data_IF_229590689603
#
_entry.id   IF_229590689603
#
_cell.length_a   1.000
_cell.length_b   1.000
_cell.length_c   1.000
_cell.angle_alpha   90.00
_cell.angle_beta   90.00
_cell.angle_gamma   90.00
#
_symmetry.space_group_name_H-M   'P 1'
#
loop_
_entity.id
_entity.type
_entity.pdbx_description
1 polymer ?
#
# COMPACT_ATOMS: atom_id res chain seq x y z
N UNK A 1 -8.30 8.25 7.76
CA UNK A 1 -8.10 9.61 7.24
C UNK A 1 -6.87 10.03 8.08
N UNK A 2 -5.46 10.45 8.14
CA UNK A 2 -4.56 10.63 8.99
C UNK A 2 -4.59 12.23 8.82
N UNK A 3 -3.49 13.20 9.75
CA UNK A 3 -3.56 14.16 9.85
C UNK A 3 -2.06 14.76 9.74
N UNK A 4 -1.34 15.26 9.32
CA UNK A 4 0.05 15.41 9.29
C UNK A 4 0.30 17.31 9.65
N UNK A 5 1.08 17.71 10.31
CA UNK A 5 1.54 18.89 10.27
C UNK A 5 3.27 18.45 10.30
N UNK A 6 3.85 20.04 10.20
CA UNK A 6 4.98 20.06 10.45
C UNK A 6 5.14 21.60 11.46
N UNK A 7 6.08 21.14 12.16
CA UNK A 7 6.39 22.76 12.90
C UNK A 7 6.89 24.40 12.27
N UNK A 8 6.53 24.98 12.87
CA UNK A 8 6.76 26.08 11.95
C UNK A 8 8.53 26.25 11.61
N UNK A 9 8.17 26.61 10.36
CA UNK A 9 10.02 27.10 9.80
C UNK A 9 10.01 25.28 9.76
N UNK A 10 9.95 24.32 9.38
CA UNK A 10 9.88 23.24 9.46
C UNK A 10 9.74 22.40 8.33
N UNK A 11 10.01 21.85 7.07
CA UNK A 11 9.23 20.58 6.29
C UNK A 11 9.59 19.14 6.61
N UNK A 12 9.51 18.90 7.98
CA UNK A 12 9.61 17.67 8.53
C UNK A 12 8.01 17.41 8.71
N UNK A 13 7.09 16.73 7.89
CA UNK A 13 6.04 16.15 8.52
C UNK A 13 5.64 15.40 9.32
N UNK A 14 4.90 14.99 10.66
CA UNK A 14 4.59 14.28 11.37
C UNK A 14 3.02 13.95 11.67
N UNK A 15 3.07 12.66 11.60
CA UNK A 15 1.53 12.00 11.97
C UNK A 15 1.32 12.82 13.10
N UNK A 16 0.41 13.52 13.30
CA UNK A 16 -0.38 13.76 14.53
C UNK A 16 -1.65 13.60 14.87
N UNK A 17 -2.74 13.15 13.66
CA UNK A 17 -4.11 12.24 13.92
C UNK A 17 -4.05 11.31 13.01
N UNK A 18 -5.05 9.98 13.61
CA UNK A 18 -5.20 9.15 12.49
C UNK A 18 -6.46 8.79 13.44
N UNK A 19 -7.56 8.42 11.94
CA UNK A 19 -8.70 7.70 11.85
C UNK A 19 -8.40 6.66 11.08
N UNK A 20 -8.29 5.00 11.32
CA UNK A 20 -7.62 4.09 10.28
C UNK A 20 -8.54 2.79 10.54
N UNK A 21 -9.69 2.78 9.53
CA UNK A 21 -10.59 1.43 10.28
C UNK A 21 -10.02 0.74 9.51
N UNK A 22 -9.59 0.30 8.28
CA UNK A 22 -8.46 -0.49 7.84
C UNK A 22 -7.06 -0.71 7.44
N UNK A 23 -6.53 -0.61 8.46
CA UNK A 23 -5.41 -0.71 7.79
C UNK A 23 -4.51 -1.84 6.98
N UNK A 24 -3.61 -1.62 6.64
CA UNK A 24 -2.65 -2.54 5.41
C UNK A 24 -1.26 -2.27 6.43
N UNK A 25 -1.19 -3.62 6.65
CA UNK A 25 0.14 -3.88 7.52
C UNK A 25 0.63 -2.93 8.40
N UNK A 26 0.32 -2.19 8.47
CA UNK A 26 0.21 -1.13 10.02
C UNK A 26 -0.54 -0.88 11.19
N UNK A 27 0.37 -0.45 12.33
CA UNK A 27 -0.94 -0.02 13.55
C UNK A 27 -0.74 1.52 13.62
N UNK A 28 -1.83 2.28 13.45
CA UNK A 28 -2.13 3.66 13.47
C UNK A 28 -1.47 3.99 14.87
N UNK A 29 -2.03 3.68 15.82
CA UNK A 29 -1.08 3.94 17.35
C UNK A 29 0.27 4.10 17.49
N UNK A 30 1.05 2.93 17.16
CA UNK A 30 2.11 2.49 17.22
C UNK A 30 3.24 4.21 16.01
N UNK A 31 2.31 4.69 15.38
CA UNK A 31 2.98 5.85 14.29
C UNK A 31 2.32 7.05 14.62
N UNK A 32 2.17 7.39 15.83
CA UNK A 32 1.68 8.27 15.75
C UNK A 32 2.90 9.54 16.72
N UNK A 33 2.92 10.49 16.05
CA UNK A 33 3.85 11.47 16.65
C UNK A 33 5.27 11.35 15.34
N UNK A 34 5.28 10.30 14.89
CA UNK A 34 6.39 9.69 14.29
C UNK A 34 6.54 10.72 12.45
N UNK A 35 7.78 10.89 12.35
CA UNK A 35 7.54 11.69 10.99
C UNK A 35 7.53 10.68 9.48
N UNK A 36 7.13 11.13 8.54
CA UNK A 36 7.33 10.37 7.40
C UNK A 36 8.09 9.46 6.85
N UNK A 37 9.62 9.78 6.91
CA UNK A 37 10.76 9.04 7.34
C UNK A 37 10.69 7.75 8.42
N UNK A 38 10.31 7.85 9.60
CA UNK A 38 9.93 6.50 10.01
C UNK A 38 8.89 6.14 10.43
N UNK A 39 7.20 6.98 9.74
CA UNK A 39 6.35 6.16 9.35
C UNK A 39 6.95 4.99 7.96
N UNK A 40 7.48 5.66 7.31
CA UNK A 40 7.82 4.97 5.99
C UNK A 40 9.04 3.74 5.94
N UNK A 41 9.97 3.79 7.53
CA UNK A 41 11.13 3.01 7.41
C UNK A 41 10.87 1.47 7.00
N UNK A 42 9.93 1.04 6.98
CA UNK A 42 9.84 -0.76 6.48
C UNK A 42 10.07 -0.95 4.92
N UNK A 43 9.95 0.43 4.38
CA UNK A 43 9.77 0.10 3.00
C UNK A 43 11.34 0.65 2.72
N UNK A 44 11.61 -0.51 1.61
CA UNK A 44 13.02 -0.14 1.46
C UNK A 44 13.31 0.85 0.69
N UNK A 45 14.34 1.52 0.77
CA UNK A 45 14.87 2.58 -0.21
C UNK A 45 14.61 3.70 0.01
N UNK A 46 13.23 4.26 1.17
CA UNK A 46 12.09 5.12 1.03
C UNK A 46 13.01 6.68 1.14
N UNK A 47 13.91 6.45 2.74
CA UNK A 47 14.80 7.30 2.91
C UNK A 47 15.79 8.13 1.52
N UNK A 48 16.14 7.12 1.45
CA UNK A 48 17.07 7.77 0.28
C UNK A 48 16.67 7.70 -1.10
N UNK A 49 15.54 7.36 -1.77
CA UNK A 49 14.75 7.31 -3.23
C UNK A 49 13.85 8.64 -3.09
N UNK A 50 12.69 8.54 -1.94
CA UNK A 50 11.57 9.18 -2.21
C UNK A 50 11.30 9.92 -0.82
N UNK A 51 11.96 10.19 0.51
CA UNK A 51 12.21 11.04 1.29
C UNK A 51 11.77 12.48 1.20
N UNK A 52 13.12 13.25 0.90
CA UNK A 52 13.16 14.19 0.53
C UNK A 52 12.32 15.01 -0.67
N UNK A 53 11.92 14.54 -1.83
CA UNK A 53 10.88 14.72 -2.89
C UNK A 53 9.34 14.75 -2.21
N UNK A 54 8.88 13.72 -0.95
CA UNK A 54 7.63 13.82 -0.08
C UNK A 54 7.86 15.10 0.59
N UNK A 55 8.84 15.07 1.15
CA UNK A 55 8.84 16.56 2.32
C UNK A 55 8.51 17.66 1.13
N UNK A 56 9.08 17.64 0.36
CA UNK A 56 9.18 19.05 -0.27
C UNK A 56 7.82 18.82 -1.19
N UNK A 57 7.26 18.33 -1.44
CA UNK A 57 5.48 18.03 -2.08
C UNK A 57 5.09 18.44 -1.47
N UNK A 58 5.00 17.69 0.14
CA UNK A 58 4.34 18.39 0.88
C UNK A 58 4.60 19.99 1.60
N UNK A 59 5.39 20.35 1.91
CA UNK A 59 5.80 21.35 2.00
C UNK A 59 5.02 22.19 1.03
N UNK A 60 5.01 22.27 -0.26
CA UNK A 60 4.41 22.88 -1.50
C UNK A 60 3.30 22.97 -1.74
N UNK A 61 2.88 22.02 -1.16
CA UNK A 61 0.96 21.35 -1.05
C UNK A 61 -0.02 22.53 -1.39
N UNK A 62 -0.49 23.24 -1.57
CA UNK A 62 -1.45 24.67 -1.70
C UNK A 62 -2.72 24.25 -1.60
N UNK A 63 -3.51 24.98 -0.37
CA UNK A 63 -5.23 24.71 -0.42
C UNK A 63 -6.14 24.79 -1.59
N UNK A 64 -6.73 24.12 -1.65
CA UNK A 64 -7.70 24.11 -2.65
C UNK A 64 -7.25 23.07 -3.78
N UNK A 65 -6.54 22.71 -3.78
CA UNK A 65 -6.30 21.66 -4.70
C UNK A 65 -5.97 19.60 -3.62
N UNK A 66 -6.29 19.12 -4.68
CA UNK A 66 -6.37 17.79 -4.00
C UNK A 66 -5.65 16.43 -5.08
N UNK A 67 -4.98 16.05 -4.58
CA UNK A 67 -3.68 14.88 -5.08
C UNK A 67 -3.57 13.58 -4.91
N UNK A 68 -4.14 12.54 -6.13
CA UNK A 68 -4.33 11.21 -5.79
C UNK A 68 -3.43 10.58 -6.32
N UNK A 69 -3.05 9.36 -5.59
CA UNK A 69 -2.34 7.99 -6.28
C UNK A 69 -3.27 6.82 -5.89
N UNK A 70 -2.99 5.50 -6.69
CA UNK A 70 -3.69 4.57 -6.30
C UNK A 70 -1.75 3.37 -5.81
N UNK A 71 -2.07 2.64 -4.52
CA UNK A 71 -1.03 2.11 -4.21
C UNK A 71 -1.99 0.70 -3.79
N UNK A 72 -1.29 -0.77 -4.46
CA UNK A 72 -1.72 -2.18 -4.60
C UNK A 72 -1.07 -3.45 -3.26
N UNK A 73 -1.77 -4.02 -3.71
CA UNK A 73 -0.82 -5.24 -2.57
C UNK A 73 -1.51 -6.39 -3.15
N UNK A 74 -0.65 -7.62 -3.23
CA UNK A 74 -1.73 -8.59 -3.00
C UNK A 74 -1.73 -9.65 -1.94
N UNK A 75 -2.83 -9.95 -1.66
CA UNK A 75 -3.83 -10.49 -0.05
C UNK A 75 -3.85 -11.82 0.28
N UNK A 76 -3.57 -12.59 1.04
CA UNK A 76 -3.67 -13.68 0.66
C UNK A 76 -5.67 -14.07 1.87
N UNK A 77 -6.12 -12.49 1.64
CA UNK A 77 -7.32 -12.76 2.68
C UNK A 77 -8.28 -11.39 1.75
N UNK A 78 -9.63 -11.63 1.79
CA UNK A 78 -10.42 -10.63 1.85
C UNK A 78 -10.77 -9.30 3.20
N UNK A 79 -10.40 -9.38 3.60
CA UNK A 79 -10.60 -8.66 5.38
C UNK A 79 -10.22 -7.16 4.77
N UNK A 80 -10.66 -6.00 4.96
CA UNK A 80 -10.85 -4.87 4.73
C UNK A 80 -9.47 -4.45 5.41
N UNK A 81 -10.01 -5.39 6.87
CA UNK A 81 -8.92 -4.77 7.71
C UNK A 81 -7.56 -6.03 8.21
N UNK A 82 -6.27 -5.84 7.37
CA UNK A 82 -5.86 -6.50 7.24
C UNK A 82 -3.68 -6.49 7.68
N UNK A 83 -3.18 -6.40 8.89
CA UNK A 83 -2.37 -6.93 9.27
C UNK A 83 -1.88 -8.04 9.61
N UNK A 84 -0.42 -8.53 8.86
CA UNK A 84 0.25 -9.61 8.47
C UNK A 84 0.85 -9.85 10.42
N UNK A 85 0.23 -10.48 11.17
CA UNK A 85 0.25 -11.46 12.02
C UNK A 85 1.10 -12.75 12.11
N UNK A 86 0.93 -13.25 10.84
CA UNK A 86 2.21 -14.79 9.93
C UNK A 86 2.32 -14.49 9.18
N UNK A 87 3.54 -15.24 9.07
CA UNK A 87 4.67 -15.48 8.13
C UNK A 87 3.86 -15.21 6.85
N UNK A 88 4.31 -14.59 5.44
CA UNK A 88 3.30 -15.10 4.35
C UNK A 88 3.61 -16.52 3.80
N UNK A 89 4.68 -17.08 4.25
CA UNK A 89 4.57 -19.32 3.68
C UNK A 89 3.70 -19.63 4.18
N UNK A 90 2.76 -19.17 5.93
CA UNK A 90 1.88 -19.78 5.72
C UNK A 90 0.40 -18.86 5.53
N UNK A 91 0.63 -17.16 5.32
CA UNK A 91 -0.91 -16.72 5.14
C UNK A 91 -1.07 -17.18 3.53
N UNK A 92 -0.27 -17.55 2.59
CA UNK A 92 -0.49 -18.08 1.13
C UNK A 92 -0.46 -19.44 1.09
N UNK A 93 0.05 -20.12 2.52
CA UNK A 93 -0.50 -21.57 2.61
C UNK A 93 -1.65 -22.40 1.70
N UNK A 94 -2.56 -22.18 1.79
CA UNK A 94 -3.74 -22.00 0.89
C UNK A 94 -3.50 -22.00 -0.28
N UNK A 95 -2.58 -20.85 -0.93
CA UNK A 95 -3.22 -20.84 -2.30
C UNK A 95 -2.50 -21.91 -3.15
N UNK A 96 -3.39 -22.13 -4.35
CA UNK A 96 -2.61 -23.30 -5.53
C UNK A 96 -2.86 -22.13 -7.15
N UNK A 97 -2.49 -22.67 -8.09
CA UNK A 97 -2.69 -22.49 -9.34
C UNK A 97 -4.01 -22.45 -9.61
N UNK A 98 -4.92 -23.34 -9.37
CA UNK A 98 -6.17 -23.97 -9.43
C UNK A 98 -7.32 -22.88 -8.57
N UNK A 99 -7.15 -22.67 -7.59
CA UNK A 99 -8.12 -22.18 -6.28
C UNK A 99 -7.77 -20.40 -6.48
N UNK A 100 -6.11 -19.80 -6.80
CA UNK A 100 -5.57 -18.41 -7.18
C UNK A 100 -7.04 -17.13 -7.24
N UNK A 101 -7.73 -18.08 -7.80
CA UNK A 101 -8.39 -17.06 -8.78
C UNK A 101 -9.60 -16.69 -7.76
N UNK A 102 -9.98 -17.35 -6.58
CA UNK A 102 -11.05 -17.13 -5.46
C UNK A 102 -10.09 -16.78 -4.35
N UNK A 103 -8.76 -17.21 -3.84
CA UNK A 103 -8.26 -17.31 -2.79
C UNK A 103 -6.97 -16.06 -2.66
N UNK A 104 -6.62 -15.31 -3.99
CA UNK A 104 -5.66 -14.09 -3.81
C UNK A 104 -6.65 -13.25 -4.56
N UNK A 105 -6.07 -12.01 -3.61
CA UNK A 105 -7.23 -10.84 -3.38
C UNK A 105 -5.97 -9.48 -4.05
N UNK A 106 -6.70 -8.75 -4.68
CA UNK A 106 -6.01 -7.78 -5.02
C UNK A 106 -6.64 -6.50 -3.91
N UNK A 107 -5.34 -5.72 -3.16
CA UNK A 107 -5.91 -5.03 -2.03
C UNK A 107 -5.06 -4.00 -2.95
N UNK A 108 -6.35 -2.61 -3.53
CA UNK A 108 -6.38 -1.65 -3.91
C UNK A 108 -6.19 -0.64 -2.77
N UNK A 109 -5.43 0.33 -2.41
CA UNK A 109 -5.72 2.20 -1.92
C UNK A 109 -5.92 2.96 -2.66
N UNK A 110 -6.61 3.61 -3.12
CA UNK A 110 -6.69 5.46 -3.19
C UNK A 110 -6.46 6.32 -2.70
N UNK A 111 -5.92 6.56 -2.44
CA UNK A 111 -4.53 7.26 -1.37
C UNK A 111 -4.77 9.13 -1.83
N UNK A 112 -5.26 10.07 -1.16
CA UNK A 112 -5.75 11.53 -1.81
C UNK A 112 -4.62 12.32 -0.42
N UNK A 113 -3.70 13.37 -0.70
CA UNK A 113 -3.35 14.60 -0.13
C UNK A 113 -3.92 15.78 -0.10
N UNK A 114 -4.40 16.88 0.72
CA UNK A 114 -5.55 18.08 0.95
C UNK A 114 -4.51 18.66 1.71
N UNK A 115 -4.33 19.92 1.36
CA UNK A 115 -3.77 20.97 2.60
C UNK A 115 -5.14 21.46 3.04
N UNK A 116 -5.55 21.58 4.15
CA UNK A 116 -6.54 22.17 4.90
C UNK A 116 -6.06 23.79 5.15
N UNK A 117 -7.26 24.76 4.70
CA UNK A 117 -6.75 26.30 4.37
C UNK A 117 -6.57 26.87 5.56
N UNK A 118 -7.51 26.49 6.71
CA UNK A 118 -7.12 27.29 7.82
C UNK A 118 -5.89 26.83 9.01
N UNK A 119 -5.85 25.44 8.97
CA UNK A 119 -4.80 25.22 9.55
C UNK A 119 -3.61 24.54 9.27
N UNK A 120 -3.46 24.65 7.82
CA UNK A 120 -2.33 24.24 7.17
C UNK A 120 -1.76 23.06 7.18
N UNK A 121 -2.89 21.95 7.91
CA UNK A 121 -2.65 20.36 7.89
C UNK A 121 -2.49 20.00 6.53
N UNK A 122 -2.39 18.53 6.87
CA UNK A 122 -2.26 17.80 5.35
C UNK A 122 -3.16 16.63 5.69
N UNK A 123 -4.46 16.65 5.26
CA UNK A 123 -5.21 15.48 5.35
C UNK A 123 -4.51 14.24 4.03
N UNK A 124 -4.46 13.21 5.05
CA UNK A 124 -4.29 11.88 4.05
C UNK A 124 -5.39 10.84 4.36
N UNK A 125 -6.33 10.58 2.86
CA UNK A 125 -7.08 9.83 3.27
C UNK A 125 -6.68 8.41 2.40
N UNK A 126 -7.07 7.58 2.63
CA UNK A 126 -7.05 5.88 2.28
C UNK A 126 -8.50 5.44 2.02
N UNK A 127 -8.66 5.08 0.75
CA UNK A 127 -10.09 4.26 0.58
C UNK A 127 -9.51 3.05 0.04
N UNK A 128 -9.59 1.87 0.79
CA UNK A 128 -9.63 0.76 0.51
C UNK A 128 -10.41 -0.34 -0.04
N UNK A 129 -10.37 -1.05 -1.18
CA UNK A 129 -10.71 -1.77 -2.03
C UNK A 129 -10.32 -2.93 -2.52
N UNK A 130 -10.99 -4.18 -2.22
CA UNK A 130 -10.60 -5.68 -1.87
C UNK A 130 -11.31 -6.24 -3.43
N UNK A 131 -10.90 -7.34 -4.22
CA UNK A 131 -11.26 -7.70 -5.48
C UNK A 131 -10.50 -8.97 -5.43
N UNK A 132 -11.52 -10.46 -5.84
CA UNK A 132 -10.65 -11.56 -6.09
C UNK A 132 -9.83 -11.43 -7.09
N UNK A 133 -8.60 -11.99 -7.15
CA UNK A 133 -8.12 -12.26 -8.68
C UNK A 133 -8.90 -12.52 -9.88
N UNK A 134 -10.03 -13.50 -9.88
CA UNK A 134 -10.55 -14.06 -10.96
C UNK A 134 -11.89 -12.99 -11.36
N UNK A 135 -11.85 -11.70 -10.31
CA UNK A 135 -12.85 -10.94 -11.27
C UNK A 135 -11.87 -9.69 -12.16
N UNK A 136 -10.34 -10.12 -12.21
CA UNK A 136 -9.57 -9.32 -13.10
C UNK A 136 -9.94 -9.45 -14.55
N UNK A 137 -10.08 -8.79 -15.33
CA UNK A 137 -9.68 -9.00 -17.03
C UNK A 137 -8.00 -10.02 -16.87
N UNK A 138 -8.27 -10.91 -18.18
CA UNK A 138 -7.11 -12.32 -17.99
C UNK A 138 -6.04 -10.65 -18.07
N UNK A 139 -6.04 -9.86 -19.30
CA UNK A 139 -5.31 -9.00 -19.54
C UNK A 139 -4.81 -7.59 -18.06
N UNK A 140 -5.47 -7.95 -16.91
CA UNK A 140 -4.90 -7.06 -16.02
C UNK A 140 -3.96 -8.36 -14.99
N UNK A 141 -5.26 -9.62 -15.16
CA UNK A 141 -3.71 -10.27 -14.78
C UNK A 141 -2.33 -10.77 -14.59
N UNK A 142 -2.44 -10.84 -16.17
CA UNK A 142 -1.23 -10.96 -16.85
C UNK A 142 0.13 -10.08 -16.60
N UNK A 143 -0.81 -8.41 -16.19
CA UNK A 143 0.07 -7.22 -16.17
C UNK A 143 0.44 -7.56 -14.79
N UNK A 144 -0.62 -7.67 -14.32
CA UNK A 144 -0.28 -7.79 -12.17
C UNK A 144 0.90 -9.26 -12.35
N UNK A 145 1.15 -9.85 -12.86
CA UNK A 145 1.81 -11.20 -13.12
C UNK A 145 3.57 -10.71 -13.18
N UNK A 146 3.40 -9.58 -14.03
CA UNK A 146 4.91 -8.68 -14.84
C UNK A 146 4.91 -7.75 -13.86
N UNK A 147 3.88 -6.99 -13.23
CA UNK A 147 4.27 -5.84 -12.14
C UNK A 147 5.00 -6.56 -10.77
N UNK A 148 4.12 -8.01 -10.42
CA UNK A 148 5.18 -8.85 -9.12
C UNK A 148 6.20 -9.10 -9.51
N UNK A 149 6.85 -9.74 -10.69
CA UNK A 149 8.10 -10.37 -11.57
C UNK A 149 9.06 -9.20 -11.18
N UNK A 150 8.98 -7.92 -11.38
CA UNK A 150 9.88 -6.83 -11.73
C UNK A 150 10.17 -5.90 -10.51
N UNK A 151 9.17 -6.52 -9.34
CA UNK A 151 9.38 -5.56 -8.11
C UNK A 151 11.07 -5.95 -7.65
N UNK A 152 11.64 -4.69 -6.80
CA UNK A 152 13.47 -5.59 -6.80
C UNK A 152 13.09 -6.47 -5.27
N UNK A 153 14.05 -7.30 -5.31
CA UNK A 153 14.57 -8.32 -4.31
C UNK A 153 13.81 -8.15 -3.00
N UNK A 154 14.14 -6.88 -2.48
CA UNK A 154 13.62 -6.81 -1.11
C UNK A 154 12.25 -6.05 -0.85
N UNK A 155 12.08 -5.84 -1.82
CA UNK A 155 10.50 -5.52 -1.41
C UNK A 155 9.40 -6.22 -1.66
N UNK A 156 10.00 -7.27 -2.75
CA UNK A 156 9.42 -8.80 -3.49
C UNK A 156 9.37 -9.74 -2.04
N UNK A 157 10.41 -9.28 -1.33
CA UNK A 157 10.64 -10.01 -0.29
C UNK A 157 9.54 -9.58 1.18
N UNK A 158 10.16 -8.35 1.59
CA UNK A 158 9.16 -7.65 2.64
C UNK A 158 7.20 -7.91 1.94
N UNK A 159 7.17 -8.41 0.68
CA UNK A 159 5.59 -8.43 0.46
C UNK A 159 5.06 -10.24 0.10
N UNK A 160 6.30 -10.88 0.38
CA UNK A 160 5.81 -12.53 0.80
C UNK A 160 6.14 -12.67 -1.09
N UNK A 161 6.39 -12.44 -2.05
CA UNK A 161 6.44 -12.75 -3.48
C UNK A 161 6.20 -14.50 -3.78
N UNK A 162 7.36 -14.29 -3.39
CA UNK A 162 7.88 -15.94 -3.33
C UNK A 162 6.99 -16.86 -2.97
N UNK A 163 6.02 -16.78 -2.12
CA UNK A 163 5.05 -17.55 -1.42
C UNK A 163 3.59 -17.36 -2.97
N UNK A 164 3.52 -16.37 -3.21
CA UNK A 164 2.05 -16.60 -4.41
C UNK A 164 2.31 -16.48 -5.78
N UNK A 165 3.76 -15.77 -5.56
CA UNK A 165 3.91 -15.52 -7.48
C UNK A 165 3.88 -16.82 -8.51
N UNK A 166 4.02 -18.31 -8.50
CA UNK A 166 3.92 -19.21 -8.35
C UNK A 166 2.64 -19.76 -8.68
N UNK A 167 1.57 -19.15 -8.15
CA UNK A 167 0.66 -19.72 -7.99
C UNK A 167 0.14 -18.91 -8.73
N UNK A 168 0.31 -17.42 -8.66
CA UNK A 168 -0.26 -16.56 -9.28
C UNK A 168 0.21 -16.71 -10.92
N UNK A 169 1.02 -16.63 -11.28
CA UNK A 169 1.40 -17.33 -12.45
C UNK A 169 1.02 -18.60 -13.23
N UNK A 170 1.07 -20.01 -12.65
CA UNK A 170 -0.43 -20.66 -12.93
C UNK A 170 -1.37 -20.62 -13.12
N UNK A 171 -2.13 -19.58 -12.71
CA UNK A 171 -3.53 -19.08 -12.92
C UNK A 171 -3.56 -18.37 -13.94
N UNK A 172 -2.67 -17.26 -13.98
CA UNK A 172 -2.54 -16.34 -15.17
C UNK A 172 -2.92 -17.14 -16.61
N UNK A 173 -1.69 -18.56 -16.88
CA UNK A 173 -1.46 -19.28 -18.08
C UNK A 173 -2.90 -20.17 -18.46
N UNK A 174 -3.69 -20.30 -17.50
CA UNK A 174 -5.34 -20.77 -17.86
C UNK A 174 -6.11 -19.69 -18.16
N UNK A 175 -5.77 -18.37 -18.07
CA UNK A 175 -6.48 -17.97 -18.81
C UNK A 175 -6.01 -17.33 -20.57
N UNK A 176 -5.38 -18.01 -20.87
CA UNK A 176 -4.57 -17.67 -22.45
C UNK A 176 -5.27 -18.54 -23.06
N UNK A 177 -6.10 -20.01 -22.28
CA UNK A 177 -6.48 -20.90 -23.47
C UNK A 177 -7.99 -20.47 -23.40
#
# INVERSE_FOLDING_TARGET
MCLLTADDGEDVYRLVGAAVAFPTDWHPAKKLGLPLTALHAPIHGYERQLASGVDHFMAKLKPGRIFGRCNWFVSPTSALRWIEETPASRSFAHVTGENAGDTIFIRSERQTLRRLPETGAITFTIGVYVTPLGQLSPANVVRLVDAVSTIPTEEARRRGAAHFLPQLKAYAATLLH
#
